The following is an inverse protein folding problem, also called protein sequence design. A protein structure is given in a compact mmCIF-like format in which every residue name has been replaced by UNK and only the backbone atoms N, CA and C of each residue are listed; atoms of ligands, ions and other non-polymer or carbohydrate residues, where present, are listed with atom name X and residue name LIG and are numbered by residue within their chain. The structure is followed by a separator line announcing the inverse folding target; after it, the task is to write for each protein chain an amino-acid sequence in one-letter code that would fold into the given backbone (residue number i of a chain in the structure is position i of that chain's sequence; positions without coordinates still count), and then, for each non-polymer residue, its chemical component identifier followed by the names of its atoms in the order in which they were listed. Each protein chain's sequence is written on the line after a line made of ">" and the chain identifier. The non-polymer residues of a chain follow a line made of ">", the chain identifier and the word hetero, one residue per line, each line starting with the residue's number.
data_IF_323299143066
#
_entry.id   IF_323299143066
#
_cell.length_a   1.000
_cell.length_b   1.000
_cell.length_c   1.000
_cell.angle_alpha   90.00
_cell.angle_beta   90.00
_cell.angle_gamma   90.00
#
_symmetry.space_group_name_H-M   'P 1'
#
loop_
_entity.id
_entity.type
_entity.pdbx_description
1 polymer ?
#
# COMPACT_ATOMS: atom_id res chain seq x y z
N UNK A 1 -54.55 -4.80 -18.19
CA UNK A 1 -54.33 -5.14 -19.24
C UNK A 1 -54.42 -3.77 -19.39
N UNK A 2 -53.11 -3.18 -20.13
CA UNK A 2 -52.69 -2.47 -20.66
C UNK A 2 -51.30 -2.31 -21.56
N UNK A 3 -51.64 -2.74 -22.74
CA UNK A 3 -50.81 -2.84 -24.06
C UNK A 3 -49.97 -1.57 -23.96
N UNK A 4 -48.93 -1.30 -23.66
CA UNK A 4 -47.86 -0.46 -24.56
C UNK A 4 -47.05 -0.91 -25.60
N UNK A 5 -47.69 -0.25 -26.76
CA UNK A 5 -46.96 0.04 -27.45
C UNK A 5 -45.87 -0.39 -28.01
N UNK A 6 -45.26 -1.12 -29.17
CA UNK A 6 -44.19 -1.62 -29.86
C UNK A 6 -43.44 -0.72 -30.43
N UNK A 7 -43.70 0.69 -30.49
CA UNK A 7 -43.63 1.40 -31.64
C UNK A 7 -42.48 2.35 -30.98
N UNK A 8 -42.16 2.39 -29.95
CA UNK A 8 -41.22 3.51 -29.28
C UNK A 8 -39.65 3.03 -29.24
N UNK A 9 -39.48 1.53 -28.99
CA UNK A 9 -37.92 0.62 -29.52
C UNK A 9 -37.44 0.65 -30.96
N UNK A 10 -37.79 1.12 -31.60
CA UNK A 10 -37.23 1.68 -32.96
C UNK A 10 -36.72 2.80 -32.80
N UNK A 11 -37.30 3.65 -32.47
CA UNK A 11 -36.80 5.33 -32.23
C UNK A 11 -35.51 5.42 -32.07
N UNK A 12 -35.29 5.01 -30.58
CA UNK A 12 -34.58 5.07 -29.41
C UNK A 12 -33.35 4.39 -30.50
N UNK A 13 -33.46 3.24 -30.92
CA UNK A 13 -32.13 2.41 -31.08
C UNK A 13 -31.40 3.50 -32.49
N UNK A 14 -32.70 4.35 -33.22
CA UNK A 14 -32.09 5.17 -34.29
C UNK A 14 -31.23 6.31 -34.21
N UNK A 15 -31.37 6.82 -33.30
CA UNK A 15 -30.96 7.60 -32.16
C UNK A 15 -29.28 8.02 -32.17
N UNK A 16 -29.34 6.40 -31.18
CA UNK A 16 -28.22 5.75 -30.43
C UNK A 16 -26.97 5.48 -31.64
N UNK A 17 -27.40 4.87 -32.75
CA UNK A 17 -26.67 4.50 -33.92
C UNK A 17 -26.42 5.96 -34.68
N UNK A 18 -27.25 7.22 -34.82
CA UNK A 18 -26.76 7.81 -35.41
C UNK A 18 -25.90 8.90 -34.55
N UNK A 19 -26.14 8.88 -33.21
CA UNK A 19 -25.52 9.70 -32.54
C UNK A 19 -23.62 8.63 -32.32
N UNK A 20 -23.78 7.74 -32.55
CA UNK A 20 -22.01 7.10 -32.43
C UNK A 20 -21.40 7.05 -33.48
N UNK A 21 -22.30 7.71 -35.18
CA UNK A 21 -21.59 7.64 -36.11
C UNK A 21 -21.03 9.15 -36.45
N UNK A 22 -22.10 9.96 -35.56
CA UNK A 22 -21.66 11.20 -35.41
C UNK A 22 -20.59 11.18 -34.83
N UNK A 23 -20.32 10.98 -33.55
CA UNK A 23 -18.95 11.16 -32.57
C UNK A 23 -17.91 10.46 -33.05
N UNK A 24 -17.31 9.17 -33.95
CA UNK A 24 -16.56 8.66 -34.71
C UNK A 24 -16.32 9.79 -35.91
N UNK A 25 -17.39 10.51 -36.58
CA UNK A 25 -16.74 11.41 -37.14
C UNK A 25 -16.37 12.24 -36.86
N UNK A 26 -16.72 12.34 -36.27
CA UNK A 26 -15.79 14.11 -35.12
C UNK A 26 -14.29 14.00 -34.70
N UNK A 27 -14.48 12.76 -34.46
CA UNK A 27 -12.97 12.71 -34.08
C UNK A 27 -11.65 12.03 -35.15
N UNK A 28 -12.44 11.55 -36.12
CA UNK A 28 -11.66 11.58 -37.71
C UNK A 28 -11.10 13.03 -38.18
N UNK A 29 -11.54 14.16 -37.38
CA UNK A 29 -10.99 15.66 -38.15
C UNK A 29 -10.84 16.41 -37.03
N UNK A 30 -9.59 15.67 -36.91
CA UNK A 30 -8.74 16.01 -35.66
C UNK A 30 -7.74 15.78 -36.83
N UNK A 31 -7.28 16.10 -37.65
CA UNK A 31 -5.84 16.01 -38.53
C UNK A 31 -4.85 17.50 -37.87
N UNK A 32 -5.57 17.81 -36.78
CA UNK A 32 -3.89 18.88 -36.05
C UNK A 32 -2.42 18.10 -36.07
N UNK A 33 -1.62 18.16 -36.94
CA UNK A 33 -0.08 17.51 -36.43
C UNK A 33 -0.20 17.43 -34.85
N UNK A 34 -0.12 16.94 -34.11
CA UNK A 34 0.69 17.12 -32.77
C UNK A 34 1.85 17.77 -32.78
N UNK A 35 1.42 18.33 -32.48
CA UNK A 35 3.20 19.12 -32.08
C UNK A 35 3.38 18.98 -30.96
N UNK A 36 4.39 18.11 -30.88
CA UNK A 36 5.31 17.39 -29.78
C UNK A 36 5.12 18.84 -28.91
N UNK A 37 4.59 19.06 -27.63
CA UNK A 37 5.23 20.06 -26.98
C UNK A 37 6.37 19.91 -26.80
N UNK A 38 7.92 20.85 -26.95
CA UNK A 38 8.89 20.48 -26.45
C UNK A 38 8.76 20.73 -25.12
N UNK A 39 8.57 20.33 -24.44
CA UNK A 39 8.92 20.21 -22.91
C UNK A 39 10.02 20.32 -22.37
N UNK A 40 10.97 21.19 -23.11
CA UNK A 40 12.23 21.07 -22.43
C UNK A 40 12.38 21.62 -21.30
N UNK A 41 12.24 19.97 -20.92
CA UNK A 41 12.52 20.31 -18.74
C UNK A 41 13.73 20.12 -18.73
N UNK A 42 14.55 21.67 -18.48
CA UNK A 42 15.90 21.63 -18.35
C UNK A 42 15.94 21.11 -17.03
N UNK A 43 16.64 20.00 -17.22
CA UNK A 43 16.62 19.16 -16.13
C UNK A 43 18.34 19.14 -15.58
N UNK A 44 18.57 20.01 -15.75
CA UNK A 44 20.23 20.77 -14.97
C UNK A 44 19.58 21.73 -14.15
N UNK A 45 18.68 21.99 -13.89
CA UNK A 45 18.23 23.32 -13.01
C UNK A 45 18.99 22.60 -10.95
N UNK A 46 20.15 23.51 -10.45
CA UNK A 46 20.51 22.98 -9.41
C UNK A 46 19.52 22.48 -8.26
N UNK A 47 18.85 22.10 -7.26
CA UNK A 47 17.92 21.36 -6.22
C UNK A 47 17.68 23.33 -5.59
N UNK A 48 18.72 23.82 -5.20
CA UNK A 48 18.38 25.28 -4.72
C UNK A 48 17.32 26.09 -5.45
N UNK A 49 17.18 25.94 -6.74
CA UNK A 49 16.00 26.17 -7.45
C UNK A 49 14.82 25.82 -7.82
N UNK A 50 14.44 24.82 -6.76
CA UNK A 50 13.15 24.27 -6.81
C UNK A 50 12.45 25.35 -5.97
N UNK A 51 11.20 26.04 -6.12
CA UNK A 51 10.41 26.42 -5.50
C UNK A 51 9.15 25.54 -5.55
N UNK A 52 8.20 25.81 -3.83
CA UNK A 52 7.24 24.95 -4.51
C UNK A 52 6.18 26.31 -4.82
N UNK A 53 6.55 27.77 -4.84
CA UNK A 53 5.48 28.51 -5.55
C UNK A 53 5.42 28.44 -7.02
N UNK A 54 3.99 28.11 -6.55
CA UNK A 54 3.14 27.71 -8.09
C UNK A 54 2.53 29.19 -8.49
N UNK A 55 2.55 30.32 -8.02
CA UNK A 55 2.82 31.75 -9.01
C UNK A 55 3.12 31.55 -9.96
N UNK A 56 2.65 32.12 -11.24
CA UNK A 56 2.84 32.18 -12.57
C UNK A 56 3.90 33.24 -12.39
N UNK A 57 5.07 33.37 -12.38
CA UNK A 57 6.22 34.47 -12.33
C UNK A 57 6.34 34.58 -13.69
N UNK A 58 5.59 35.55 -13.95
CA UNK A 58 6.14 35.97 -15.62
C UNK A 58 6.65 35.23 -16.83
N UNK A 59 6.11 33.71 -16.22
CA UNK A 59 5.98 33.17 -17.40
C UNK A 59 4.62 33.85 -18.59
N UNK A 60 4.60 33.39 -19.78
CA UNK A 60 3.30 34.32 -20.28
C UNK A 60 2.64 32.90 -20.61
N UNK A 61 1.42 33.18 -19.89
CA UNK A 61 0.70 32.33 -19.43
C UNK A 61 -0.01 32.10 -20.84
N UNK A 62 -0.53 30.73 -21.41
CA UNK A 62 -1.37 30.47 -23.13
C UNK A 62 -2.39 31.25 -22.69
N UNK A 63 -3.36 31.27 -23.96
CA UNK A 63 -4.39 32.35 -23.58
C UNK A 63 -5.33 31.59 -23.29
N UNK A 64 -6.35 31.75 -22.38
CA UNK A 64 -7.25 30.20 -21.54
C UNK A 64 -8.49 30.18 -22.45
N UNK A 65 -8.05 29.40 -23.30
CA UNK A 65 -8.52 28.70 -24.25
C UNK A 65 -10.15 27.96 -23.80
N UNK A 66 -10.07 27.77 -21.97
CA UNK A 66 -11.47 27.47 -21.36
C UNK A 66 -12.05 28.39 -20.75
N UNK A 67 -11.67 29.78 -20.95
CA UNK A 67 -13.23 30.65 -20.30
C UNK A 67 -14.17 30.37 -20.75
N UNK A 68 -14.71 30.08 -22.11
CA UNK A 68 -15.88 30.31 -22.52
C UNK A 68 -16.71 28.96 -22.04
N UNK A 69 -16.04 27.88 -21.18
CA UNK A 69 -17.07 26.75 -20.23
C UNK A 69 -17.50 27.31 -18.85
N UNK A 70 -16.36 28.37 -18.57
CA UNK A 70 -17.00 28.58 -16.82
C UNK A 70 -18.55 29.05 -16.82
N UNK A 71 -18.69 30.07 -17.88
CA UNK A 71 -20.15 30.27 -18.25
C UNK A 71 -21.36 29.47 -18.18
N UNK A 72 -21.18 28.54 -18.42
CA UNK A 72 -21.72 27.09 -18.67
C UNK A 72 -21.74 26.21 -17.55
N UNK A 73 -21.42 26.59 -16.06
CA UNK A 73 -21.26 25.55 -14.58
C UNK A 73 -22.83 26.01 -14.55
N UNK A 74 -23.85 24.68 -15.32
CA UNK A 74 -24.91 24.11 -14.30
C UNK A 74 -24.43 23.61 -13.01
N UNK A 75 -24.68 24.57 -12.35
CA UNK A 75 -24.86 24.11 -10.74
C UNK A 75 -25.91 22.80 -10.18
N UNK A 76 -24.89 21.82 -10.85
CA UNK A 76 -25.73 20.49 -10.21
C UNK A 76 -25.38 20.44 -9.09
N UNK A 77 -25.72 20.05 -7.98
CA UNK A 77 -25.48 19.93 -6.85
C UNK A 77 -24.61 18.74 -6.60
N UNK A 78 -23.38 18.64 -6.16
CA UNK A 78 -22.62 17.52 -6.02
C UNK A 78 -23.08 16.45 -5.40
N UNK A 79 -23.63 15.27 -5.84
CA UNK A 79 -24.14 13.79 -4.74
C UNK A 79 -22.67 13.35 -4.34
N UNK A 80 -22.20 13.98 -2.83
CA UNK A 80 -21.39 13.75 -2.16
C UNK A 80 -21.96 12.03 -1.86
N UNK A 81 -21.05 11.44 -2.59
CA UNK A 81 -21.65 10.11 -2.34
C UNK A 81 -20.20 9.34 -1.47
N UNK A 82 -20.64 9.19 0.09
CA UNK A 82 -20.02 8.95 1.33
C UNK A 82 -19.68 7.17 0.43
N UNK A 83 -18.43 6.70 -0.17
CA UNK A 83 -18.14 5.39 -0.29
C UNK A 83 -17.57 5.07 0.77
N UNK A 84 -18.21 4.34 2.16
CA UNK A 84 -17.86 3.14 2.71
C UNK A 84 -16.78 2.54 2.30
N UNK A 85 -16.07 2.39 2.70
CA UNK A 85 -14.30 1.46 2.17
C UNK A 85 -14.55 0.18 3.46
N UNK A 86 -14.88 -0.97 3.31
CA UNK A 86 -14.77 -2.06 3.68
C UNK A 86 -12.96 -2.82 3.64
N UNK A 87 -12.10 -1.54 4.28
CA UNK A 87 -10.71 -1.97 4.22
C UNK A 87 -10.68 -3.66 5.16
N UNK A 88 -10.49 -4.56 4.72
CA UNK A 88 -9.86 -5.84 5.33
C UNK A 88 -8.28 -5.66 4.58
N UNK A 89 -7.15 -6.04 6.04
CA UNK A 89 -6.08 -5.78 5.92
C UNK A 89 -5.86 -7.26 5.66
N UNK A 90 -4.42 -7.23 4.35
CA UNK A 90 -4.03 -8.25 4.20
C UNK A 90 -3.61 -9.88 4.73
N UNK A 91 -4.25 -10.71 4.71
CA UNK A 91 -3.80 -11.62 5.58
C UNK A 91 -2.56 -12.93 5.60
N UNK A 92 -1.62 -11.74 5.13
CA UNK A 92 -0.08 -12.35 4.43
C UNK A 92 0.44 -13.60 5.27
N UNK A 93 1.35 -14.66 4.65
CA UNK A 93 1.67 -15.68 5.71
C UNK A 93 2.98 -15.54 5.41
N UNK A 94 3.97 -15.78 6.77
CA UNK A 94 5.51 -16.01 6.71
C UNK A 94 5.50 -16.80 7.61
N UNK A 95 6.80 -17.18 7.44
CA UNK A 95 7.42 -18.22 8.54
C UNK A 95 7.70 -17.95 9.48
N UNK A 96 7.96 -18.58 10.59
CA UNK A 96 8.22 -17.58 12.14
C UNK A 96 9.61 -17.10 12.19
N UNK A 97 9.52 -15.66 12.64
CA UNK A 97 10.26 -14.90 12.97
C UNK A 97 10.88 -14.97 14.08
N UNK A 98 12.18 -15.64 14.23
CA UNK A 98 12.51 -16.11 15.79
C UNK A 98 13.11 -14.75 16.55
N UNK A 99 13.88 -14.10 15.72
CA UNK A 99 14.73 -12.77 15.88
C UNK A 99 13.70 -11.03 15.65
N UNK A 100 12.43 -11.37 16.05
CA UNK A 100 11.64 -10.42 15.92
C UNK A 100 11.51 -9.43 17.45
N UNK A 101 11.41 -7.99 17.32
CA UNK A 101 10.99 -7.70 18.49
C UNK A 101 9.74 -6.60 18.42
N UNK A 102 8.53 -7.92 18.40
CA UNK A 102 7.07 -8.11 18.52
C UNK A 102 7.12 -6.27 19.36
N UNK A 103 7.50 -5.92 20.15
CA UNK A 103 6.55 -4.47 20.62
C UNK A 103 7.47 -3.55 19.64
N UNK A 104 8.24 -3.66 18.97
CA UNK A 104 9.20 -2.52 19.13
C UNK A 104 8.97 -2.25 17.45
N UNK A 105 8.85 -3.38 16.54
CA UNK A 105 8.57 -3.84 15.24
C UNK A 105 7.55 -3.40 14.63
N UNK A 106 6.22 -3.71 15.59
CA UNK A 106 4.80 -4.12 15.17
C UNK A 106 3.84 -3.10 15.56
N UNK A 107 4.29 -2.67 17.25
CA UNK A 107 3.96 -1.64 17.85
C UNK A 107 4.32 -1.01 18.33
N UNK A 108 5.72 -0.41 17.73
CA UNK A 108 6.44 1.09 17.74
C UNK A 108 7.03 0.88 19.27
N UNK A 109 6.75 0.31 20.23
CA UNK A 109 6.71 0.07 21.92
C UNK A 109 8.89 0.62 22.29
N UNK A 110 9.04 1.37 21.92
CA UNK A 110 10.74 1.77 22.22
C UNK A 110 11.25 2.12 23.48
N UNK A 111 12.23 2.00 23.62
CA UNK A 111 12.75 2.41 25.09
C UNK A 111 13.56 3.73 25.22
N UNK A 112 13.12 4.09 24.12
CA UNK A 112 14.49 5.44 23.94
C UNK A 112 15.55 5.14 22.73
N UNK A 113 15.86 6.41 22.49
CA UNK A 113 16.55 6.03 21.51
C UNK A 113 17.94 5.80 22.07
N UNK A 114 18.38 5.98 23.37
CA UNK A 114 19.99 5.67 23.83
C UNK A 114 19.96 3.97 23.65
N UNK A 115 18.85 3.37 24.47
CA UNK A 115 18.49 2.39 25.40
C UNK A 115 18.08 1.03 24.24
N UNK A 116 17.47 1.84 23.15
CA UNK A 116 17.21 0.47 22.12
C UNK A 116 17.42 -0.34 21.41
N UNK A 117 18.86 0.19 21.05
CA UNK A 117 20.20 -0.38 19.95
C UNK A 117 20.71 -1.58 21.19
N UNK A 118 20.93 -1.29 23.07
CA UNK A 118 21.72 -2.50 23.94
C UNK A 118 20.20 -3.12 23.62
N UNK A 119 18.96 -2.75 23.94
CA UNK A 119 17.89 -4.03 24.06
C UNK A 119 18.06 -4.79 23.48
N UNK A 120 17.49 -4.67 21.78
CA UNK A 120 17.00 -5.06 20.83
C UNK A 120 18.47 -6.08 20.14
N UNK A 121 19.96 -5.54 20.93
CA UNK A 121 21.00 -6.66 20.32
C UNK A 121 20.99 -7.46 21.54
N UNK A 122 21.03 -6.98 22.87
CA UNK A 122 21.03 -8.26 23.43
C UNK A 122 19.73 -8.98 23.37
N UNK A 123 18.45 -8.84 22.97
CA UNK A 123 17.52 -10.04 22.28
C UNK A 123 17.86 -10.66 21.41
N UNK A 124 18.64 -9.80 19.99
CA UNK A 124 18.95 -10.88 19.59
C UNK A 124 20.17 -11.89 19.49
N UNK A 125 20.80 -11.19 20.43
CA UNK A 125 21.86 -12.70 21.09
C UNK A 125 21.28 -13.71 21.57
N UNK A 126 20.18 -13.35 22.58
CA UNK A 126 19.25 -14.42 23.47
C UNK A 126 18.92 -15.45 22.14
N UNK A 127 18.11 -14.25 21.36
CA UNK A 127 17.60 -15.32 20.21
C UNK A 127 18.34 -15.96 19.66
N UNK A 128 19.66 -15.47 19.30
CA UNK A 128 20.89 -16.65 18.82
C UNK A 128 20.87 -17.77 19.09
N UNK A 129 21.37 -17.73 20.68
CA UNK A 129 21.82 -19.00 21.36
C UNK A 129 20.60 -20.26 21.57
N UNK A 130 19.51 -19.09 21.65
CA UNK A 130 18.28 -19.76 22.01
C UNK A 130 17.70 -20.24 20.68
N UNK A 131 17.62 -20.08 19.56
CA UNK A 131 17.67 -20.64 18.19
C UNK A 131 17.06 -21.71 18.04
N UNK A 132 17.92 -22.92 18.25
CA UNK A 132 17.37 -24.36 18.05
C UNK A 132 16.09 -24.41 18.85
N UNK A 133 15.91 -24.33 20.14
CA UNK A 133 14.71 -24.24 20.97
C UNK A 133 13.94 -23.85 20.70
N UNK A 134 14.23 -22.38 20.11
CA UNK A 134 13.16 -22.04 19.29
C UNK A 134 12.64 -22.61 17.99
N UNK A 135 13.12 -22.90 17.49
CA UNK A 135 12.86 -24.25 16.04
C UNK A 135 11.93 -25.53 16.09
N UNK A 136 12.55 -25.64 18.02
CA UNK A 136 11.96 -27.12 18.36
C UNK A 136 10.15 -26.65 19.13
N UNK A 137 9.92 -25.17 19.04
CA UNK A 137 8.52 -25.01 19.72
C UNK A 137 7.55 -24.69 18.28
N UNK A 138 8.30 -23.60 17.60
CA UNK A 138 7.80 -23.25 16.22
C UNK A 138 8.32 -23.56 15.12
N UNK A 139 8.02 -24.52 14.52
CA UNK A 139 8.72 -25.31 13.29
C UNK A 139 9.08 -24.72 12.40
N UNK A 140 10.71 -24.22 11.60
CA UNK A 140 10.05 -23.39 10.39
C UNK A 140 9.80 -23.40 9.74
N UNK A 141 8.87 -24.33 9.68
CA UNK A 141 7.85 -24.26 8.29
C UNK A 141 6.35 -24.16 8.20
N UNK A 142 6.20 -23.97 9.90
CA UNK A 142 4.77 -23.55 10.14
C UNK A 142 4.73 -21.87 9.30
N UNK A 143 3.55 -21.89 9.09
CA UNK A 143 3.07 -20.27 8.25
C UNK A 143 2.42 -19.85 9.80
N UNK A 144 2.87 -18.76 9.99
CA UNK A 144 2.40 -17.26 10.95
C UNK A 144 1.85 -16.54 9.95
N UNK A 145 1.02 -15.71 10.19
CA UNK A 145 0.03 -14.38 9.73
C UNK A 145 1.03 -13.16 10.34
N UNK A 146 0.32 -12.46 9.32
CA UNK A 146 0.82 -11.25 9.68
C UNK A 146 0.03 -10.41 10.75
N UNK A 147 -1.10 -10.48 10.60
CA UNK A 147 -2.32 -9.99 11.56
C UNK A 147 -1.95 -10.48 12.68
N UNK A 148 -0.79 -9.12 13.93
CA UNK A 148 -0.74 -9.42 14.83
C UNK A 148 -1.40 -9.35 16.18
N UNK A 149 -1.32 -9.54 17.40
CA UNK A 149 -2.43 -9.97 18.27
C UNK A 149 -3.12 -9.06 18.82
N UNK A 150 -3.29 -7.66 17.97
CA UNK A 150 -4.62 -7.14 18.56
C UNK A 150 -5.25 -6.01 16.95
N UNK A 151 -6.13 -5.28 17.00
CA UNK A 151 -6.58 -5.07 15.89
C UNK A 151 -6.16 -3.73 16.25
N UNK A 152 -5.94 -3.25 14.16
CA UNK A 152 -5.92 -1.19 14.48
C UNK A 152 -6.81 -0.51 15.11
N UNK A 153 -6.40 0.47 15.84
CA UNK A 153 -6.61 0.97 17.16
C UNK A 153 -7.28 0.74 18.01
N UNK A 154 -7.18 -0.98 18.49
CA UNK A 154 -7.23 -1.25 19.90
C UNK A 154 -5.61 -0.53 20.67
N UNK A 155 -5.85 -0.53 21.98
CA UNK A 155 -5.03 -0.21 22.92
C UNK A 155 -4.10 -1.72 22.74
N UNK A 156 -2.96 -1.62 23.36
CA UNK A 156 -2.28 -2.55 23.12
C UNK A 156 -0.96 -2.18 24.09
N UNK A 157 -0.51 -3.24 25.30
CA UNK A 157 0.28 -3.21 26.09
C UNK A 157 2.00 -3.35 25.28
N UNK A 158 2.97 -3.35 26.19
CA UNK A 158 4.08 -3.68 25.38
C UNK A 158 4.19 -5.87 25.27
N UNK A 159 4.06 -5.96 24.20
CA UNK A 159 4.44 -7.39 24.13
C UNK A 159 5.83 -7.95 24.10
N UNK A 160 5.75 -9.32 25.23
CA UNK A 160 6.69 -9.84 24.84
C UNK A 160 7.12 -11.15 24.94
N UNK A 161 7.78 -11.84 23.89
CA UNK A 161 7.86 -12.90 23.65
C UNK A 161 8.26 -13.80 24.47
N UNK A 162 7.35 -15.17 24.57
CA UNK A 162 7.43 -15.97 25.95
C UNK A 162 8.12 -17.31 25.55
N UNK A 163 8.78 -17.91 25.83
CA UNK A 163 9.70 -19.40 25.92
C UNK A 163 8.75 -20.09 26.76
N UNK A 164 7.47 -20.98 26.07
CA UNK A 164 6.82 -21.88 27.69
C UNK A 164 8.64 -23.45 27.23
N UNK A 165 7.96 -23.69 28.28
CA UNK A 165 8.55 -25.03 28.49
C UNK A 165 8.45 -25.86 28.18
N UNK A 166 9.21 -26.51 26.85
CA UNK A 166 8.57 -27.15 26.10
C UNK A 166 9.93 -28.52 25.64
N UNK A 167 9.36 -30.06 25.94
CA UNK A 167 10.44 -31.26 25.93
C UNK A 167 11.07 -31.32 24.27
N UNK A 168 10.55 -30.66 22.98
CA UNK A 168 10.88 -30.47 22.01
C UNK A 168 12.04 -29.28 22.02
N UNK A 169 11.48 -28.83 22.69
CA UNK A 169 12.74 -27.16 22.23
C UNK A 169 14.22 -27.82 22.77
N UNK A 170 13.53 -28.55 24.13
CA UNK A 170 14.99 -28.85 24.66
C UNK A 170 15.59 -29.97 23.91
N UNK A 171 15.18 -30.41 23.31
CA UNK A 171 15.72 -31.87 22.62
C UNK A 171 16.58 -31.15 21.36
N UNK A 172 15.80 -30.06 20.63
CA UNK A 172 16.51 -29.65 19.51
C UNK A 172 17.76 -28.69 19.98
N UNK A 173 17.98 -28.02 21.04
CA UNK A 173 18.80 -27.24 21.78
C UNK A 173 20.18 -28.29 21.93
N UNK A 174 19.61 -29.33 22.59
CA UNK A 174 20.74 -30.52 22.92
C UNK A 174 21.64 -31.26 21.64
N UNK A 175 20.63 -31.53 20.75
CA UNK A 175 21.02 -31.76 19.55
C UNK A 175 21.67 -30.94 19.12
N UNK A 176 21.50 -29.82 18.75
CA UNK A 176 22.59 -28.94 18.29
C UNK A 176 23.92 -28.88 18.61
N UNK A 177 23.79 -28.81 20.02
CA UNK A 177 25.44 -28.13 20.99
C UNK A 177 25.90 -29.79 20.74
N UNK A 178 25.16 -30.86 20.61
CA UNK A 178 25.92 -32.37 20.74
C UNK A 178 26.59 -32.39 19.58
N UNK A 179 25.80 -31.74 18.21
CA UNK A 179 26.29 -32.03 16.79
C UNK A 179 27.23 -31.05 16.69
N UNK A 180 27.33 -29.66 17.20
CA UNK A 180 28.17 -28.68 17.02
C UNK A 180 29.81 -29.12 17.68
N UNK A 181 29.36 -29.56 19.07
CA UNK A 181 30.53 -30.39 19.85
C UNK A 181 31.18 -31.42 19.05
N UNK A 182 30.51 -32.18 18.27
CA UNK A 182 31.19 -33.26 17.58
C UNK A 182 31.47 -32.79 16.02
N UNK A 183 31.38 -32.24 15.77
CA UNK A 183 31.58 -31.47 14.39
C UNK A 183 33.27 -30.98 14.79
N UNK A 184 33.49 -30.33 15.58
CA UNK A 184 34.94 -29.16 16.33
C UNK A 184 35.47 -29.98 16.95
N UNK A 185 35.43 -31.62 17.05
CA UNK A 185 36.17 -32.44 17.73
C UNK A 185 37.12 -33.98 16.83
#
# INVERSE_FOLDING_TARGET
>A
MATANRSNVSTTYRYIIFGAIALVSNIARSDEPINRLDLKLDLTKPLSGISLDTSSRNLAVPEDRYEVYIEQRIECPREIFCTCYEWKASRLRHRPLYFEDVSLERYGWANGPALQPLVSGMRFCVDAFTLPYQMGIDHPQEMKTTLGYARPGSPVGPVRKRLPWSWKGATYQTAAMIGGAALFH
#
